data_IF_633912723926
#
_entry.id   IF_633912723926
#
_cell.length_a   1.000
_cell.length_b   1.000
_cell.length_c   1.000
_cell.angle_alpha   90.00
_cell.angle_beta   90.00
_cell.angle_gamma   90.00
#
_symmetry.space_group_name_H-M   'P 1'
#
loop_
_entity.id
_entity.type
_entity.pdbx_description
1 polymer ?
#
# COMPACT_ATOMS: atom_id res chain seq x y z
N UNK A 1 -20.41 1.92 1.63
CA UNK A 1 -19.21 1.42 0.14
C UNK A 1 -18.09 1.61 0.75
N UNK A 2 -17.73 3.12 1.76
CA UNK A 2 -16.63 3.63 2.05
C UNK A 2 -16.25 2.95 3.31
N UNK A 3 -17.02 2.53 3.94
CA UNK A 3 -16.80 1.70 4.93
C UNK A 3 -16.25 0.10 4.87
N UNK A 4 -16.76 -0.38 4.01
CA UNK A 4 -16.40 -1.82 3.18
C UNK A 4 -14.88 -1.66 2.69
N UNK A 5 -14.77 -0.80 1.67
CA UNK A 5 -13.50 -0.63 1.19
C UNK A 5 -12.12 -0.37 2.19
N UNK A 6 -12.84 0.21 3.66
CA UNK A 6 -12.22 0.87 4.74
C UNK A 6 -11.77 -0.40 5.35
N UNK A 7 -12.65 -0.95 5.62
CA UNK A 7 -11.91 -2.95 6.11
C UNK A 7 -10.97 -3.56 5.53
N UNK A 8 -11.96 -3.43 4.35
CA UNK A 8 -10.92 -4.21 3.38
C UNK A 8 -9.02 -3.65 3.45
N UNK A 9 -8.95 -2.40 3.71
CA UNK A 9 -7.81 -2.15 2.99
C UNK A 9 -6.98 -1.74 4.44
N UNK A 10 -7.63 -1.75 5.93
CA UNK A 10 -7.25 -2.90 7.14
C UNK A 10 -6.83 -3.87 7.14
N UNK A 11 -7.58 -5.02 6.44
CA UNK A 11 -6.98 -6.33 6.02
C UNK A 11 -6.04 -6.48 5.41
N UNK A 12 -5.59 -5.52 4.40
CA UNK A 12 -4.22 -5.93 3.46
C UNK A 12 -3.17 -5.23 4.19
N UNK A 13 -3.15 -3.98 5.10
CA UNK A 13 -2.13 -3.54 5.88
C UNK A 13 -1.77 -4.42 7.16
N UNK A 14 -2.93 -4.98 7.46
CA UNK A 14 -2.48 -6.48 8.61
C UNK A 14 -1.65 -7.04 7.99
N UNK A 15 -1.81 -7.62 7.22
CA UNK A 15 -1.06 -8.84 6.28
C UNK A 15 0.47 -8.21 5.41
N UNK A 16 0.21 -7.27 5.15
CA UNK A 16 1.86 -6.66 4.38
C UNK A 16 2.22 -6.25 6.24
N UNK A 17 1.85 -6.19 6.98
CA UNK A 17 3.03 -5.76 8.33
C UNK A 17 3.39 -7.38 8.92
N UNK A 18 2.44 -8.37 8.74
CA UNK A 18 2.84 -9.44 8.65
C UNK A 18 4.37 -10.18 8.14
N UNK A 19 4.05 -10.03 6.91
CA UNK A 19 5.42 -10.61 6.11
C UNK A 19 6.24 -8.97 6.19
N UNK A 20 6.28 -8.26 6.85
CA UNK A 20 7.51 -7.17 6.59
C UNK A 20 8.24 -6.39 5.42
N UNK A 21 6.97 -6.37 4.41
CA UNK A 21 7.96 -5.83 3.35
C UNK A 21 8.88 -4.20 3.34
N UNK A 22 10.11 -4.21 2.81
CA UNK A 22 10.26 -2.86 2.84
C UNK A 22 9.33 -2.18 1.47
N UNK A 23 8.93 -2.72 0.64
CA UNK A 23 8.55 -1.77 -0.19
C UNK A 23 6.97 -3.09 -0.69
N UNK A 24 6.12 -1.87 -1.45
CA UNK A 24 4.21 -2.33 -1.76
C UNK A 24 4.67 -1.94 -3.39
N UNK A 25 4.30 -2.66 -4.29
CA UNK A 25 4.72 -2.33 -5.18
C UNK A 25 3.10 -2.82 -5.91
N UNK A 26 2.37 -1.55 -7.18
CA UNK A 26 1.60 -1.94 -7.87
C UNK A 26 1.23 -1.14 -8.78
N UNK A 27 0.16 -1.55 -9.56
CA UNK A 27 -0.12 -0.72 -11.25
C UNK A 27 -1.33 0.11 -10.75
N UNK A 28 -2.36 -0.72 -10.21
CA UNK A 28 -2.97 0.83 -10.13
C UNK A 28 -3.03 2.00 -8.74
N UNK A 29 -3.12 2.53 -9.07
CA UNK A 29 -2.95 4.23 -8.61
C UNK A 29 -3.54 4.33 -7.41
N UNK A 30 -5.40 4.16 -7.89
CA UNK A 30 -5.91 4.07 -6.95
C UNK A 30 -6.03 3.35 -5.75
N UNK A 31 -5.72 2.45 -5.60
CA UNK A 31 -5.31 1.07 -5.01
C UNK A 31 -4.17 1.62 -4.22
N UNK A 32 -3.14 2.38 -4.74
CA UNK A 32 -2.04 2.66 -4.32
C UNK A 32 -2.03 3.80 -3.40
N UNK A 33 -2.75 4.74 -3.61
CA UNK A 33 -3.07 6.17 -2.73
C UNK A 33 -3.71 5.45 -1.59
N UNK A 34 -5.00 4.35 -2.05
CA UNK A 34 -5.85 4.01 -0.34
C UNK A 34 -4.59 2.95 -0.06
N UNK A 35 -4.21 2.30 -0.22
CA UNK A 35 -3.24 1.92 0.70
C UNK A 35 -2.16 2.06 1.80
N UNK A 36 -1.35 3.37 0.96
CA UNK A 36 -0.15 3.91 1.14
C UNK A 36 -0.83 4.88 1.95
N UNK A 37 -2.15 5.90 1.62
CA UNK A 37 -2.58 6.72 2.75
C UNK A 37 -2.91 5.60 4.15
N UNK A 38 -3.33 4.79 3.98
CA UNK A 38 -3.34 3.99 5.31
C UNK A 38 -2.05 3.36 6.22
N UNK A 39 -0.92 3.20 5.33
CA UNK A 39 0.10 2.75 6.31
C UNK A 39 0.79 3.93 6.18
N UNK A 40 0.66 5.19 5.58
CA UNK A 40 0.95 6.19 6.17
C UNK A 40 0.10 7.17 7.66
N UNK A 41 -0.71 6.84 7.77
CA UNK A 41 -1.53 7.39 9.22
C UNK A 41 -1.20 5.99 10.19
N UNK A 42 -0.83 4.59 9.80
CA UNK A 42 -0.38 4.07 10.92
C UNK A 42 0.83 3.75 11.30
N UNK A 43 1.43 5.07 11.04
CA UNK A 43 3.30 5.34 10.80
C UNK A 43 4.03 4.23 10.57
N UNK A 44 3.51 3.10 9.34
CA UNK A 44 4.28 2.13 8.83
C UNK A 44 5.22 2.47 8.45
N UNK A 45 6.17 2.01 8.04
CA UNK A 45 7.99 2.65 7.49
C UNK A 45 8.19 1.76 5.79
N UNK A 46 6.75 1.45 5.31
CA UNK A 46 7.04 0.71 4.13
C UNK A 46 6.84 1.70 2.64
N UNK A 47 7.31 1.47 2.00
CA UNK A 47 7.15 2.41 0.68
C UNK A 47 6.79 2.00 -0.52
N UNK A 48 5.45 2.70 -0.53
CA UNK A 48 5.11 2.61 -1.73
C UNK A 48 5.59 3.09 -3.14
N UNK A 49 5.20 2.14 -4.42
CA UNK A 49 5.66 2.60 -5.44
C UNK A 49 5.23 2.22 -6.73
N UNK A 50 4.90 2.84 -7.76
CA UNK A 50 4.34 2.01 -8.90
C UNK A 50 4.93 1.47 -9.59
N UNK A 51 4.78 0.52 -10.18
CA UNK A 51 5.43 -0.40 -11.31
C UNK A 51 6.41 0.52 -12.49
N UNK A 52 5.82 0.88 -12.63
CA UNK A 52 6.34 1.85 -13.60
C UNK A 52 7.55 3.10 -12.71
N UNK A 53 7.74 2.93 -12.11
CA UNK A 53 9.00 4.26 -11.16
C UNK A 53 9.85 2.89 -11.27
N UNK A 54 9.71 1.96 -10.53
CA UNK A 54 10.47 0.57 -10.73
C UNK A 54 11.07 0.55 -11.57
N UNK A 55 10.48 0.27 -13.16
CA UNK A 55 10.63 -0.25 -14.02
C UNK A 55 11.83 1.06 -14.96
N UNK A 56 11.30 2.21 -14.95
CA UNK A 56 11.85 3.36 -15.16
C UNK A 56 13.24 3.57 -14.04
N UNK A 57 12.98 2.99 -12.99
CA UNK A 57 14.74 3.52 -12.03
C UNK A 57 15.63 2.73 -12.70
N UNK A 58 16.68 3.50 -13.36
CA UNK A 58 17.97 2.96 -13.81
C UNK A 58 19.39 3.26 -12.99
#
# INVERSE_FOLDING_TARGET
MAEISGEMVKEKVLHLMDAKPEFLIGADVSCLLNIGGRLQREGQPVKVMHIAEVLMSR
#
